data_IF_795303093255
#
_entry.id   IF_795303093255
#
_cell.length_a   1.000
_cell.length_b   1.000
_cell.length_c   1.000
_cell.angle_alpha   90.00
_cell.angle_beta   90.00
_cell.angle_gamma   90.00
#
_symmetry.space_group_name_H-M   'P 1'
#
loop_
_entity.id
_entity.type
_entity.pdbx_description
1 polymer ?
#
# COMPACT_ATOMS: atom_id res chain seq x y z
N UNK A 1 30.47 15.06 46.35
CA UNK A 1 29.17 14.67 46.04
C UNK A 1 29.84 13.75 45.01
N UNK A 2 29.39 12.41 44.56
CA UNK A 2 30.49 11.65 43.44
C UNK A 2 29.41 11.95 41.67
N UNK A 3 30.72 12.24 40.84
CA UNK A 3 30.91 12.14 39.62
C UNK A 3 30.02 11.55 38.75
N UNK A 4 29.27 10.14 39.29
CA UNK A 4 28.52 9.48 38.79
C UNK A 4 27.25 9.77 38.52
N UNK A 5 26.75 10.35 39.17
CA UNK A 5 25.31 11.34 38.93
C UNK A 5 24.97 11.98 37.94
N UNK A 6 26.26 12.95 37.48
CA UNK A 6 26.45 13.70 36.49
C UNK A 6 26.13 13.26 34.87
N UNK A 7 26.97 11.64 35.14
CA UNK A 7 27.48 11.33 33.43
C UNK A 7 26.05 10.45 33.25
N UNK A 8 25.47 10.70 34.38
CA UNK A 8 23.99 9.30 34.15
C UNK A 8 23.44 10.89 33.43
N UNK A 9 23.00 11.50 34.23
CA UNK A 9 22.35 12.95 33.86
C UNK A 9 22.92 13.62 32.70
N UNK A 10 23.45 13.33 32.36
CA UNK A 10 24.18 14.19 30.40
C UNK A 10 23.67 13.09 29.63
N UNK A 11 24.05 11.91 30.09
CA UNK A 11 23.57 10.48 28.99
C UNK A 11 21.94 10.77 28.52
N UNK A 12 21.32 10.94 29.36
CA UNK A 12 19.54 10.45 29.44
C UNK A 12 19.10 11.81 28.81
N UNK A 13 19.79 13.09 28.71
CA UNK A 13 19.38 14.75 28.14
C UNK A 13 19.86 14.22 26.76
N UNK A 14 20.97 13.55 26.17
CA UNK A 14 21.59 13.43 25.04
C UNK A 14 20.47 12.41 24.52
N UNK A 15 19.96 11.48 24.83
CA UNK A 15 19.23 10.79 24.44
C UNK A 15 17.56 11.11 24.53
N UNK A 16 17.30 11.78 25.24
CA UNK A 16 15.78 12.61 25.21
C UNK A 16 15.97 13.59 23.45
N UNK A 17 17.23 14.72 23.69
CA UNK A 17 17.66 15.15 22.58
C UNK A 17 17.60 14.73 21.43
N UNK A 18 18.35 13.40 21.13
CA UNK A 18 18.43 12.71 19.76
C UNK A 18 16.90 12.37 19.63
N UNK A 19 15.95 11.85 20.56
CA UNK A 19 14.74 11.27 20.28
C UNK A 19 13.97 12.73 19.90
N UNK A 20 13.89 13.64 20.45
CA UNK A 20 13.26 14.82 19.98
C UNK A 20 13.87 15.01 18.45
N UNK A 21 14.88 15.07 18.58
CA UNK A 21 15.44 15.26 16.75
C UNK A 21 14.99 14.67 15.94
N UNK A 22 15.00 13.18 16.56
CA UNK A 22 14.41 11.99 15.21
C UNK A 22 12.74 12.08 14.83
N UNK A 23 12.39 12.42 15.92
CA UNK A 23 10.91 12.66 15.91
C UNK A 23 10.41 14.00 14.91
N UNK A 24 11.66 15.03 15.35
CA UNK A 24 11.33 16.42 14.51
C UNK A 24 11.59 15.96 12.91
N UNK A 25 12.63 15.23 12.65
CA UNK A 25 12.73 15.20 11.26
C UNK A 25 12.02 13.96 10.49
N UNK A 26 11.70 13.05 11.34
CA UNK A 26 10.49 11.93 10.47
C UNK A 26 9.29 12.65 10.35
N UNK A 27 8.95 14.25 11.41
CA UNK A 27 7.67 14.39 10.84
C UNK A 27 7.52 15.59 10.52
N UNK A 28 8.45 16.94 10.59
CA UNK A 28 8.46 18.16 9.76
C UNK A 28 9.13 17.74 8.61
N UNK A 29 8.07 18.26 7.27
CA UNK A 29 8.52 18.22 5.58
C UNK A 29 8.41 20.06 5.67
N UNK A 30 9.85 20.33 6.18
CA UNK A 30 9.91 21.69 5.02
C UNK A 30 9.77 21.71 3.99
N UNK A 31 8.82 22.44 3.57
CA UNK A 31 8.10 23.33 2.33
C UNK A 31 9.28 24.84 2.10
N UNK A 32 9.87 24.93 0.79
CA UNK A 32 10.43 26.03 0.03
C UNK A 32 9.99 27.14 0.54
N UNK A 33 8.63 27.15 0.37
CA UNK A 33 7.72 28.85 0.73
C UNK A 33 8.66 29.32 2.09
N UNK A 34 8.80 28.75 3.39
CA UNK A 34 8.98 29.15 4.03
C UNK A 34 10.48 29.91 4.77
N UNK A 35 11.46 29.90 3.14
CA UNK A 35 12.59 30.77 3.25
C UNK A 35 12.49 31.71 2.22
N UNK A 36 11.43 32.62 1.98
CA UNK A 36 11.44 33.58 1.05
C UNK A 36 11.53 34.91 2.68
N UNK A 37 12.69 35.67 2.41
CA UNK A 37 13.19 36.83 2.99
C UNK A 37 12.81 37.89 2.38
N UNK A 38 11.70 38.14 2.77
CA UNK A 38 10.66 39.70 2.23
C UNK A 38 11.10 40.82 3.21
N UNK A 39 11.92 41.75 2.70
CA UNK A 39 12.37 43.10 3.44
C UNK A 39 11.21 43.90 3.85
N UNK A 40 11.49 44.60 4.98
CA UNK A 40 11.09 45.70 5.25
C UNK A 40 10.04 46.43 4.64
N UNK A 41 8.56 46.95 5.11
CA UNK A 41 7.53 47.50 4.80
C UNK A 41 6.40 48.05 5.49
N UNK A 42 6.59 48.88 6.58
CA UNK A 42 5.91 49.83 7.62
C UNK A 42 4.92 49.45 8.16
N UNK A 43 4.75 49.09 9.58
CA UNK A 43 3.67 49.35 10.27
C UNK A 43 2.91 50.67 9.77
N UNK A 44 1.33 50.27 9.31
CA UNK A 44 0.55 51.06 10.02
C UNK A 44 -0.48 50.48 10.50
N UNK A 45 -0.76 51.50 11.79
CA UNK A 45 -2.64 51.11 12.81
C UNK A 45 -3.55 51.64 11.97
N UNK A 46 -4.14 50.92 11.82
CA UNK A 46 -5.81 51.19 11.53
C UNK A 46 -6.69 50.23 12.61
N UNK A 47 -7.29 51.13 13.41
CA UNK A 47 -8.63 51.31 14.01
C UNK A 47 -9.53 49.59 14.23
N UNK A 48 -10.31 49.51 15.43
CA UNK A 48 -11.01 48.39 15.40
C UNK A 48 -12.26 49.91 15.73
N UNK A 49 -13.20 48.71 14.80
CA UNK A 49 -14.45 49.34 14.48
C UNK A 49 -15.58 48.26 14.39
N UNK A 50 -16.70 48.81 15.16
CA UNK A 50 -18.13 47.34 16.15
C UNK A 50 -19.00 47.59 14.41
N UNK A 51 -19.05 46.17 14.23
CA UNK A 51 -20.45 46.24 13.78
C UNK A 51 -20.73 45.05 14.20
N UNK A 52 -22.36 44.88 14.28
CA UNK A 52 -23.26 44.35 14.87
C UNK A 52 -23.39 43.18 14.68
N UNK A 53 -23.55 41.77 15.31
CA UNK A 53 -23.94 40.38 14.84
C UNK A 53 -25.75 40.13 14.17
N UNK A 54 -26.14 39.72 13.34
CA UNK A 54 -27.26 38.56 13.34
C UNK A 54 -27.51 37.51 13.74
N UNK A 55 -28.27 37.35 14.58
CA UNK A 55 -29.02 36.13 14.69
C UNK A 55 -29.69 35.66 13.58
N UNK A 56 -29.24 34.03 13.67
CA UNK A 56 -29.78 33.25 13.23
C UNK A 56 -30.33 31.75 14.52
N UNK A 57 -31.97 31.81 14.95
CA UNK A 57 -31.86 30.62 15.95
C UNK A 57 -32.00 29.98 15.17
N UNK A 58 -31.00 28.47 15.65
CA UNK A 58 -32.04 27.59 15.98
C UNK A 58 -31.94 26.62 17.43
N UNK A 59 -32.86 25.69 17.80
CA UNK A 59 -33.73 25.30 18.96
C UNK A 59 -32.31 24.57 19.77
N UNK A 60 -32.52 24.69 21.32
CA UNK A 60 -32.24 23.86 22.27
C UNK A 60 -33.36 22.62 22.86
N UNK A 61 -33.59 21.55 22.57
CA UNK A 61 -32.97 20.84 23.69
C UNK A 61 -33.42 19.31 23.40
N UNK A 62 -32.92 18.11 24.69
CA UNK A 62 -31.70 18.16 25.38
C UNK A 62 -31.00 16.48 25.12
N UNK A 63 -29.39 16.98 25.79
CA UNK A 63 -28.83 15.44 26.20
C UNK A 63 -29.64 14.79 27.15
N UNK A 64 -28.98 13.19 27.38
CA UNK A 64 -29.01 12.15 28.10
C UNK A 64 -26.98 12.16 28.20
N UNK A 65 -26.71 12.24 29.12
CA UNK A 65 -25.41 11.47 30.04
C UNK A 65 -25.26 10.61 30.34
N UNK A 66 -24.16 9.39 29.61
CA UNK A 66 -23.46 8.21 30.42
C UNK A 66 -22.82 7.52 29.40
N UNK A 67 -21.89 7.11 28.96
CA UNK A 67 -20.57 7.28 29.85
C UNK A 67 -19.39 6.70 29.03
N UNK A 68 -18.19 7.68 29.08
CA UNK A 68 -17.34 7.19 28.80
C UNK A 68 -16.15 6.02 29.07
N UNK A 69 -15.58 5.02 28.16
CA UNK A 69 -14.25 5.05 27.56
C UNK A 69 -13.48 4.30 27.14
N UNK A 70 -13.47 4.47 25.42
CA UNK A 70 -12.09 3.17 25.14
C UNK A 70 -11.75 3.89 23.71
N UNK A 71 -11.79 5.39 24.22
CA UNK A 71 -10.70 5.82 22.87
C UNK A 71 -9.59 5.86 23.59
N UNK A 72 -8.32 5.23 22.31
CA UNK A 72 -7.05 5.20 22.53
C UNK A 72 -6.36 7.08 22.43
N UNK A 73 -6.11 7.59 23.17
CA UNK A 73 -6.01 8.76 23.35
C UNK A 73 -4.84 9.13 21.76
N UNK A 74 -3.96 8.12 21.77
CA UNK A 74 -2.65 7.87 21.07
C UNK A 74 -3.28 8.33 19.31
N UNK A 75 -4.07 7.22 19.25
CA UNK A 75 -4.92 7.33 17.83
C UNK A 75 -5.93 8.13 17.84
N UNK A 76 -6.52 9.44 18.77
CA UNK A 76 -6.89 10.71 18.22
C UNK A 76 -6.59 11.63 17.68
N UNK A 77 -5.12 11.63 19.14
CA UNK A 77 -4.32 12.42 18.71
C UNK A 77 -3.40 12.65 17.02
N UNK A 78 -3.07 10.98 16.67
CA UNK A 78 -2.72 10.97 15.63
C UNK A 78 -3.90 11.61 14.86
N UNK A 79 -4.48 11.12 14.40
CA UNK A 79 -5.74 11.77 13.65
C UNK A 79 -5.87 13.52 13.44
N UNK A 80 -6.39 14.11 14.53
CA UNK A 80 -6.37 15.41 15.04
C UNK A 80 -4.81 16.19 14.26
N UNK A 81 -3.55 15.23 14.59
CA UNK A 81 -2.24 16.32 14.02
C UNK A 81 -2.10 15.92 12.30
N UNK A 82 -2.62 14.99 12.02
CA UNK A 82 -2.69 14.59 10.38
C UNK A 82 -3.46 15.85 9.63
N UNK A 83 -4.48 16.43 10.05
CA UNK A 83 -5.89 16.83 9.45
C UNK A 83 -5.82 18.55 9.93
N UNK A 84 -4.75 18.68 10.51
CA UNK A 84 -5.03 20.92 11.03
C UNK A 84 -4.24 21.23 10.21
N UNK A 85 -4.01 20.69 8.73
CA UNK A 85 -3.06 21.81 7.67
C UNK A 85 -3.69 21.55 6.68
N UNK A 86 -4.93 21.24 6.54
CA UNK A 86 -5.21 21.43 4.96
C UNK A 86 -6.06 22.83 4.96
N UNK A 87 -5.06 24.28 4.20
CA UNK A 87 -6.08 25.19 3.95
C UNK A 87 -7.04 24.79 2.96
N UNK A 88 -8.42 25.56 2.97
CA UNK A 88 -9.24 25.14 2.46
C UNK A 88 -8.95 25.19 0.43
N UNK A 89 -9.24 25.02 -0.20
CA UNK A 89 -9.36 24.78 -1.64
C UNK A 89 -9.51 26.36 -2.13
N UNK A 90 -8.58 26.93 -3.02
CA UNK A 90 -9.38 28.53 -3.73
C UNK A 90 -10.35 27.94 -4.62
N UNK A 91 -11.01 28.82 -4.82
CA UNK A 91 -12.45 28.70 -5.72
C UNK A 91 -11.52 29.47 -6.88
N UNK A 92 -11.83 28.09 -7.85
CA UNK A 92 -11.48 28.81 -9.25
C UNK A 92 -10.38 30.38 -9.88
N UNK A 93 -9.42 29.60 -10.82
CA UNK A 93 -8.36 29.79 -11.28
C UNK A 93 -8.52 29.75 -13.16
N UNK A 94 -8.40 30.63 -14.21
CA UNK A 94 -9.25 30.67 -15.03
C UNK A 94 -8.18 29.36 -16.07
N UNK A 95 -8.94 28.73 -17.24
CA UNK A 95 -8.26 27.98 -17.92
C UNK A 95 -7.54 28.45 -18.87
N UNK A 96 -5.62 28.40 -18.48
CA UNK A 96 -4.92 28.33 -19.57
C UNK A 96 -4.49 27.62 -20.96
N UNK A 97 -4.61 28.21 -22.35
CA UNK A 97 -4.85 27.58 -23.31
C UNK A 97 -3.62 27.21 -23.79
N UNK A 98 -2.98 26.09 -23.51
CA UNK A 98 -0.97 25.65 -24.22
C UNK A 98 -1.13 25.56 -25.42
N UNK A 99 -0.20 26.49 -26.19
CA UNK A 99 0.07 26.43 -27.28
C UNK A 99 1.41 25.29 -27.74
N UNK A 100 1.28 24.39 -28.63
CA UNK A 100 2.30 23.38 -28.76
C UNK A 100 2.97 23.75 -29.02
N UNK A 101 4.77 24.12 -28.85
CA UNK A 101 5.77 24.21 -28.73
C UNK A 101 6.47 22.44 -29.39
N UNK A 102 6.48 22.27 -30.55
CA UNK A 102 6.84 20.85 -31.03
C UNK A 102 8.76 21.46 -30.93
N UNK A 103 9.34 20.36 -30.35
CA UNK A 103 10.91 20.80 -30.46
C UNK A 103 11.26 18.80 -30.46
N UNK A 104 11.97 18.55 -31.51
CA UNK A 104 12.81 17.45 -31.63
C UNK A 104 14.11 17.44 -31.24
N UNK A 105 14.15 16.24 -30.20
CA UNK A 105 15.98 16.61 -29.59
C UNK A 105 16.97 16.02 -30.40
N UNK A 106 17.86 16.34 -30.86
CA UNK A 106 19.03 16.30 -31.21
C UNK A 106 19.99 15.07 -30.54
N UNK A 107 20.59 14.38 -30.77
CA UNK A 107 21.54 13.47 -29.64
C UNK A 107 22.70 13.88 -29.23
N UNK A 108 23.16 14.16 -28.36
CA UNK A 108 24.84 14.64 -27.22
C UNK A 108 25.55 13.70 -27.35
N UNK A 109 26.93 13.58 -27.91
CA UNK A 109 28.06 12.64 -27.61
C UNK A 109 27.99 12.31 -26.57
N UNK A 110 28.88 11.17 -25.67
CA UNK A 110 29.22 11.17 -24.55
C UNK A 110 31.03 10.94 -24.38
N UNK A 111 31.37 11.88 -23.59
CA UNK A 111 32.95 12.01 -23.22
C UNK A 111 32.87 11.56 -22.26
N UNK A 112 33.93 10.21 -22.36
CA UNK A 112 34.37 9.65 -20.99
C UNK A 112 36.16 10.45 -20.89
N UNK A 113 35.95 10.42 -19.70
CA UNK A 113 37.18 10.96 -19.39
C UNK A 113 38.16 10.03 -18.24
N UNK A 114 39.28 9.80 -18.79
CA UNK A 114 40.56 8.40 -17.95
C UNK A 114 41.28 9.03 -17.76
N UNK A 115 41.37 9.05 -16.21
CA UNK A 115 42.59 9.76 -15.45
C UNK A 115 44.11 9.52 -15.97
N UNK A 116 44.75 9.86 -16.67
CA UNK A 116 46.31 9.38 -16.77
C UNK A 116 46.85 10.36 -15.76
N UNK A 117 47.72 10.53 -14.51
CA UNK A 117 48.90 11.17 -14.11
C UNK A 117 49.59 10.03 -12.71
N UNK A 118 50.41 9.91 -12.41
CA UNK A 118 51.42 9.11 -11.98
C UNK A 118 51.81 9.89 -10.51
N UNK A 119 51.52 9.26 -9.65
CA UNK A 119 51.86 9.82 -7.42
C UNK A 119 53.28 10.32 -7.67
N UNK A 120 53.44 11.65 -7.45
CA UNK A 120 54.58 12.15 -6.69
C UNK A 120 54.46 11.71 -5.11
N UNK A 121 55.63 11.10 -5.06
CA UNK A 121 55.92 10.73 -3.71
C UNK A 121 57.28 11.74 -3.10
N UNK A 122 56.81 12.52 -2.45
CA UNK A 122 57.42 13.57 -1.37
C UNK A 122 58.18 12.91 0.08
N UNK A 123 58.97 12.85 0.55
CA UNK A 123 59.82 12.14 1.72
C UNK A 123 59.70 13.38 2.27
N UNK A 124 59.11 13.67 3.70
CA UNK A 124 59.77 14.28 4.71
C UNK A 124 59.82 13.74 5.96
N UNK A 125 60.56 14.28 6.82
CA UNK A 125 60.71 13.78 7.79
C UNK A 125 59.91 13.41 9.24
N UNK A 126 60.46 12.65 10.17
CA UNK A 126 59.14 12.28 10.79
C UNK A 126 58.67 13.50 12.04
N UNK A 127 57.96 14.58 12.36
CA UNK A 127 56.96 15.01 12.89
C UNK A 127 56.21 14.17 13.88
N UNK A 128 56.21 14.69 15.01
CA UNK A 128 55.33 13.59 16.06
C UNK A 128 53.97 13.94 15.58
N UNK A 129 52.99 12.79 15.63
CA UNK A 129 51.88 12.81 15.42
C UNK A 129 51.27 12.89 16.71
N UNK A 130 50.62 13.71 16.93
CA UNK A 130 49.76 14.03 18.31
C UNK A 130 48.08 12.93 17.47
N UNK A 131 48.46 11.89 18.65
CA UNK A 131 47.16 11.19 18.35
C UNK A 131 45.71 11.90 18.70
N UNK A 132 44.85 12.55 17.41
CA UNK A 132 43.50 12.84 18.01
C UNK A 132 42.67 11.83 17.74
N UNK A 133 42.12 10.97 18.65
CA UNK A 133 41.22 10.22 18.50
C UNK A 133 40.16 10.65 17.85
N UNK A 134 40.07 9.89 16.43
CA UNK A 134 39.28 10.26 15.06
C UNK A 134 37.64 9.18 15.27
N UNK A 135 36.70 9.96 16.53
CA UNK A 135 35.43 9.44 16.78
C UNK A 135 34.64 9.60 15.68
N UNK A 136 35.16 10.34 14.25
CA UNK A 136 34.29 10.28 13.58
C UNK A 136 34.14 9.63 12.72
N UNK A 137 34.11 8.50 12.21
CA UNK A 137 33.69 7.51 11.08
C UNK A 137 32.90 6.86 11.51
N UNK A 138 32.37 6.92 12.30
CA UNK A 138 30.90 6.42 12.88
C UNK A 138 29.44 7.54 12.52
N UNK A 139 30.09 8.38 12.87
CA UNK A 139 28.45 9.05 12.72
C UNK A 139 28.21 9.37 11.04
N UNK A 140 29.30 9.55 10.35
CA UNK A 140 29.50 9.41 8.86
C UNK A 140 28.61 8.34 8.37
N UNK A 141 28.74 7.27 8.64
CA UNK A 141 28.19 5.98 8.67
C UNK A 141 27.05 5.42 9.30
N UNK A 142 26.67 6.44 10.30
CA UNK A 142 25.33 6.37 10.89
C UNK A 142 23.69 7.05 10.46
N UNK A 143 24.93 8.43 9.77
CA UNK A 143 23.89 9.35 8.71
C UNK A 143 23.68 8.79 7.46
N UNK A 144 24.61 8.16 7.01
CA UNK A 144 24.24 7.54 5.57
C UNK A 144 23.37 6.43 5.21
N UNK A 145 23.04 5.52 6.79
CA UNK A 145 22.47 4.83 7.11
C UNK A 145 20.95 5.28 7.17
N UNK A 146 20.76 6.56 7.76
CA UNK A 146 19.74 7.17 8.04
C UNK A 146 19.03 7.48 6.54
N UNK A 147 19.91 7.58 5.70
CA UNK A 147 19.40 8.46 4.06
C UNK A 147 19.06 7.55 3.12
N UNK A 148 19.21 6.33 3.68
CA UNK A 148 18.81 4.95 2.97
C UNK A 148 17.14 4.87 3.11
N UNK A 149 16.79 5.94 3.13
CA UNK A 149 15.28 5.71 2.96
C UNK A 149 14.57 4.71 1.83
N UNK A 150 14.44 3.83 2.47
CA UNK A 150 14.03 2.79 1.06
C UNK A 150 12.73 3.40 0.63
N UNK A 151 12.55 3.86 -0.54
CA UNK A 151 11.61 3.55 -1.02
C UNK A 151 10.89 2.61 -1.19
N UNK A 152 9.82 2.36 -0.32
CA UNK A 152 8.88 1.70 -0.29
C UNK A 152 8.07 0.82 -1.24
N UNK A 153 8.25 -0.52 -1.87
CA UNK A 153 7.40 -0.75 -2.65
C UNK A 153 5.91 -0.45 -2.02
N UNK A 154 5.31 0.78 -2.45
CA UNK A 154 4.08 0.86 -3.03
C UNK A 154 3.25 -0.27 -3.64
N UNK A 155 2.22 -0.51 -2.98
CA UNK A 155 1.51 -1.63 -3.45
C UNK A 155 2.41 -3.26 -3.84
N UNK A 156 1.87 -4.71 -3.79
CA UNK A 156 0.26 -4.15 -3.25
C UNK A 156 -0.06 -3.55 -1.65
N UNK A 157 -1.28 -3.57 -1.52
CA UNK A 157 -1.55 -3.45 -0.28
C UNK A 157 -2.27 -4.92 0.76
N UNK A 158 -2.47 -5.54 0.04
CA UNK A 158 -3.10 -7.01 0.45
C UNK A 158 -2.43 -7.99 -0.33
N UNK A 159 -1.75 -8.70 -0.06
CA UNK A 159 -1.52 -10.36 -0.56
C UNK A 159 -2.28 -11.20 -0.54
N UNK A 160 -3.16 -11.88 -1.31
CA UNK A 160 -3.42 -13.67 -1.26
C UNK A 160 -3.14 -14.54 -2.23
N UNK A 161 -2.86 -15.38 -1.14
CA UNK A 161 -2.38 -16.99 -1.81
C UNK A 161 -3.99 -17.59 -2.00
N UNK A 162 -3.67 -18.12 -3.12
CA UNK A 162 -5.18 -18.55 -3.82
C UNK A 162 -4.93 -20.14 -3.96
N UNK A 163 -5.84 -20.69 -4.08
CA UNK A 163 -6.45 -22.15 -4.22
C UNK A 163 -7.48 -22.02 -5.37
N UNK A 164 -7.32 -22.84 -6.69
CA UNK A 164 -8.73 -22.91 -7.51
C UNK A 164 -8.83 -24.32 -8.11
N UNK A 165 -10.34 -24.69 -7.61
CA UNK A 165 -10.76 -25.56 -7.78
C UNK A 165 -11.53 -25.48 -9.28
N UNK A 166 -11.43 -26.19 -10.43
CA UNK A 166 -12.06 -25.74 -11.85
C UNK A 166 -13.25 -27.19 -11.62
N UNK A 167 -14.72 -26.56 -11.46
CA UNK A 167 -15.53 -27.35 -11.26
C UNK A 167 -16.54 -28.05 -12.82
N UNK A 168 -16.54 -29.58 -12.85
CA UNK A 168 -17.55 -30.07 -13.96
C UNK A 168 -18.16 -30.89 -13.75
N UNK A 169 -19.58 -30.60 -14.75
CA UNK A 169 -20.21 -31.93 -14.32
C UNK A 169 -20.13 -33.02 -14.84
N UNK A 170 -21.11 -34.23 -14.98
CA UNK A 170 -20.47 -35.53 -15.55
C UNK A 170 -20.81 -35.51 -16.78
N UNK A 171 -21.75 -34.69 -17.13
CA UNK A 171 -21.25 -34.26 -18.52
C UNK A 171 -19.86 -33.68 -19.79
N UNK A 172 -19.09 -33.41 -18.70
CA UNK A 172 -17.96 -32.67 -19.05
C UNK A 172 -17.91 -31.30 -19.05
N UNK A 173 -18.72 -30.57 -18.96
CA UNK A 173 -19.58 -28.93 -19.05
C UNK A 173 -18.30 -28.43 -17.47
N UNK A 174 -17.96 -27.28 -18.11
CA UNK A 174 -17.64 -26.16 -16.70
C UNK A 174 -18.60 -25.51 -16.29
N UNK A 175 -18.52 -25.74 -14.79
CA UNK A 175 -19.97 -24.95 -13.80
C UNK A 175 -19.37 -24.38 -13.28
N UNK A 176 -18.24 -23.74 -12.72
CA UNK A 176 -17.76 -22.89 -11.98
C UNK A 176 -16.47 -23.00 -10.87
N UNK A 177 -16.03 -22.33 -10.84
CA UNK A 177 -15.00 -22.17 -10.21
C UNK A 177 -14.73 -21.63 -8.17
N UNK A 178 -14.42 -23.27 -7.69
CA UNK A 178 -14.36 -23.23 -5.97
C UNK A 178 -12.59 -22.50 -5.87
N UNK A 179 -12.85 -21.45 -4.83
CA UNK A 179 -11.79 -21.01 -4.04
C UNK A 179 -11.24 -20.72 -2.85
N UNK A 180 -10.49 -21.01 -2.57
CA UNK A 180 -9.76 -20.99 -1.12
C UNK A 180 -8.26 -19.24 -1.04
N UNK A 181 -8.90 -18.12 -0.39
CA UNK A 181 -7.87 -16.80 -0.63
C UNK A 181 -7.80 -16.78 0.75
N UNK A 182 -6.10 -17.24 0.92
CA UNK A 182 -5.76 -17.31 1.93
C UNK A 182 -4.86 -15.58 2.37
N UNK A 183 -5.80 -14.43 3.05
CA UNK A 183 -4.93 -13.05 2.92
C UNK A 183 -3.33 -13.32 4.05
N UNK A 184 -3.03 -12.25 3.72
CA UNK A 184 -1.46 -12.06 4.45
C UNK A 184 -1.92 -11.57 6.15
N UNK A 185 -0.90 -12.03 6.61
CA UNK A 185 -1.08 -11.51 8.31
C UNK A 185 -1.58 -10.20 8.65
N UNK A 186 -1.35 -9.09 7.86
CA UNK A 186 -1.40 -7.90 8.42
C UNK A 186 -2.64 -7.56 7.83
N UNK A 187 -3.04 -8.08 7.05
CA UNK A 187 -4.75 -8.02 6.56
C UNK A 187 -5.72 -8.68 7.65
N UNK A 188 -5.34 -10.17 7.80
CA UNK A 188 -6.15 -10.72 8.23
C UNK A 188 -5.89 -10.42 10.04
N UNK A 189 -5.26 -10.00 10.49
CA UNK A 189 -4.80 -9.05 11.91
C UNK A 189 -5.85 -7.61 11.39
N UNK A 190 -5.89 -7.01 10.79
CA UNK A 190 -6.55 -5.74 10.61
C UNK A 190 -8.11 -6.30 10.43
N UNK A 191 -8.94 -7.50 9.79
CA UNK A 191 -9.98 -7.65 9.27
C UNK A 191 -10.91 -8.44 10.55
N UNK A 192 -10.02 -8.90 11.58
CA UNK A 192 -10.82 -9.29 12.74
C UNK A 192 -10.52 -8.57 14.12
N UNK A 193 -10.01 -7.26 13.90
CA UNK A 193 -10.34 -5.74 14.97
C UNK A 193 -11.96 -5.62 14.85
N UNK A 194 -12.16 -5.99 16.60
CA UNK A 194 -13.81 -5.86 16.87
C UNK A 194 -14.37 -6.90 16.56
N UNK A 195 -14.21 -8.55 16.17
CA UNK A 195 -15.03 -9.45 15.71
C UNK A 195 -15.09 -9.99 17.19
N UNK A 196 -16.09 -10.02 17.35
CA UNK A 196 -16.35 -10.78 19.11
C UNK A 196 -16.12 -11.97 19.00
N UNK A 197 -15.03 -12.70 19.59
CA UNK A 197 -15.43 -14.39 19.76
C UNK A 197 -15.33 -15.10 21.06
N UNK A 198 -15.69 -16.62 21.33
CA UNK A 198 -15.50 -16.84 22.53
C UNK A 198 -13.95 -17.06 23.42
N UNK A 199 -13.32 -17.24 22.22
CA UNK A 199 -11.88 -17.79 22.69
C UNK A 199 -10.85 -16.91 21.85
N UNK A 200 -10.08 -16.29 22.43
CA UNK A 200 -8.86 -14.90 22.26
C UNK A 200 -8.25 -15.85 21.17
N UNK A 201 -7.85 -15.55 20.15
CA UNK A 201 -7.20 -15.41 19.20
C UNK A 201 -7.47 -17.00 18.55
N UNK A 202 -8.72 -17.24 18.60
CA UNK A 202 -9.80 -18.51 17.77
C UNK A 202 -11.47 -17.68 17.18
N UNK A 203 -11.37 -18.29 16.38
CA UNK A 203 -12.74 -17.73 15.48
C UNK A 203 -13.52 -18.69 14.83
N UNK A 204 -14.78 -18.59 15.67
CA UNK A 204 -15.59 -20.17 14.55
C UNK A 204 -15.79 -19.31 12.87
N UNK A 205 -16.68 -20.51 12.20
CA UNK A 205 -17.10 -19.32 11.47
C UNK A 205 -18.53 -18.88 11.60
N UNK A 206 -19.35 -19.35 12.62
CA UNK A 206 -20.38 -18.38 12.66
C UNK A 206 -20.06 -16.83 13.34
N UNK A 207 -18.86 -16.87 14.08
CA UNK A 207 -18.17 -15.69 14.43
C UNK A 207 -17.90 -14.70 13.40
N UNK A 208 -17.54 -15.12 12.20
CA UNK A 208 -16.84 -14.69 11.18
C UNK A 208 -17.69 -14.46 9.87
N UNK A 209 -18.77 -14.84 9.97
CA UNK A 209 -19.92 -14.81 8.90
C UNK A 209 -19.96 -14.09 8.37
N UNK A 210 -20.34 -12.49 9.40
CA UNK A 210 -20.86 -11.46 8.86
C UNK A 210 -19.32 -10.64 8.12
N UNK A 211 -18.12 -11.12 8.01
CA UNK A 211 -16.97 -10.72 7.72
C UNK A 211 -16.99 -11.09 6.51
N UNK A 212 -16.79 -12.45 6.44
CA UNK A 212 -17.78 -13.13 5.16
C UNK A 212 -18.07 -12.90 4.05
N UNK A 213 -19.31 -12.88 4.66
CA UNK A 213 -20.50 -11.48 3.80
C UNK A 213 -20.03 -10.60 3.33
N UNK A 214 -19.46 -9.62 4.16
CA UNK A 214 -18.72 -7.97 3.50
C UNK A 214 -17.41 -8.82 2.64
N UNK A 215 -17.00 -9.60 2.75
CA UNK A 215 -15.94 -9.78 1.71
C UNK A 215 -16.03 -10.41 0.50
N UNK A 216 -17.47 -10.96 0.54
CA UNK A 216 -18.33 -11.58 -0.93
C UNK A 216 -18.93 -10.50 -1.58
N UNK A 217 -19.35 -9.99 -1.44
CA UNK A 217 -20.10 -8.69 -1.20
C UNK A 217 -18.96 -7.54 -2.09
N UNK A 218 -17.76 -7.32 -1.51
CA UNK A 218 -16.82 -6.96 -2.08
C UNK A 218 -16.21 -7.70 -3.47
N UNK A 219 -16.41 -8.58 -3.70
CA UNK A 219 -16.08 -9.32 -4.87
C UNK A 219 -17.20 -9.02 -6.19
N UNK A 220 -18.08 -8.23 -6.00
CA UNK A 220 -18.64 -7.85 -7.29
C UNK A 220 -18.65 -7.24 -8.19
N UNK A 221 -17.18 -6.58 -8.63
CA UNK A 221 -16.71 -6.51 -9.42
C UNK A 221 -15.43 -7.35 -9.82
N UNK A 222 -15.66 -8.92 -9.70
CA UNK A 222 -14.43 -9.83 -9.68
C UNK A 222 -13.45 -9.53 -10.08
N UNK A 223 -12.47 -10.21 -9.25
CA UNK A 223 -11.18 -10.43 -9.57
C UNK A 223 -10.98 -11.70 -10.37
N UNK A 224 -11.64 -12.27 -10.68
CA UNK A 224 -11.96 -13.67 -11.48
C UNK A 224 -12.83 -13.42 -12.89
N UNK A 225 -11.71 -13.78 -13.89
CA UNK A 225 -12.35 -13.87 -15.05
C UNK A 225 -11.96 -14.97 -15.82
N UNK A 226 -13.04 -15.22 -16.68
CA UNK A 226 -12.86 -16.96 -17.40
C UNK A 226 -13.44 -16.86 -18.73
N UNK A 227 -12.49 -17.47 -19.74
CA UNK A 227 -12.79 -17.71 -21.00
C UNK A 227 -13.04 -19.08 -21.40
N UNK A 228 -13.99 -19.55 -21.89
CA UNK A 228 -13.93 -20.74 -22.70
C UNK A 228 -14.02 -20.51 -24.03
N UNK A 229 -12.83 -21.11 -24.81
CA UNK A 229 -12.66 -21.00 -26.43
C UNK A 229 -12.67 -19.68 -26.71
N UNK A 230 -12.18 -18.86 -25.91
CA UNK A 230 -11.92 -17.05 -26.19
C UNK A 230 -13.15 -16.73 -25.66
N UNK A 231 -14.22 -17.12 -25.27
CA UNK A 231 -15.59 -16.54 -25.53
C UNK A 231 -15.52 -16.16 -23.78
N UNK A 232 -15.74 -14.97 -23.07
CA UNK A 232 -15.65 -14.73 -21.68
C UNK A 232 -17.14 -15.18 -21.15
N UNK A 233 -16.73 -16.19 -20.04
CA UNK A 233 -17.77 -16.29 -19.27
C UNK A 233 -18.78 -15.70 -18.35
N UNK A 234 -19.62 -16.26 -17.48
CA UNK A 234 -20.35 -14.95 -16.98
C UNK A 234 -20.65 -15.90 -15.23
N UNK A 235 -20.97 -15.09 -14.15
CA UNK A 235 -20.40 -15.64 -12.85
C UNK A 235 -21.49 -15.26 -12.53
N UNK A 236 -22.60 -16.02 -11.52
CA UNK A 236 -23.50 -16.19 -10.73
C UNK A 236 -22.80 -15.31 -9.40
N UNK A 237 -23.81 -14.80 -8.95
CA UNK A 237 -23.00 -14.21 -7.00
C UNK A 237 -22.45 -15.55 -6.57
N UNK A 238 -21.52 -15.59 -5.62
CA UNK A 238 -20.79 -16.25 -4.83
C UNK A 238 -21.80 -16.79 -3.93
N UNK A 239 -21.42 -18.54 -3.83
CA UNK A 239 -22.07 -19.36 -2.63
C UNK A 239 -20.90 -19.90 -1.98
N UNK A 240 -21.72 -20.41 -1.32
CA UNK A 240 -21.05 -21.50 -0.41
C UNK A 240 -19.42 -20.99 0.46
N UNK A 241 -19.99 -20.01 0.94
CA UNK A 241 -18.80 -18.88 1.21
C UNK A 241 -19.06 -18.86 2.49
N UNK A 242 -17.32 -19.04 3.36
CA UNK A 242 -16.98 -18.62 4.83
C UNK A 242 -15.41 -18.06 5.34
N UNK A 243 -15.03 -18.00 6.11
CA UNK A 243 -14.31 -17.55 6.45
C UNK A 243 -13.27 -18.49 7.60
N UNK A 244 -12.15 -18.93 7.18
CA UNK A 244 -11.34 -19.79 8.34
C UNK A 244 -10.35 -18.93 8.78
N UNK A 245 -9.97 -18.89 10.01
CA UNK A 245 -8.88 -18.41 10.66
C UNK A 245 -7.97 -19.54 11.28
N UNK A 246 -6.54 -19.52 11.15
CA UNK A 246 -5.76 -20.57 11.19
C UNK A 246 -3.90 -20.49 10.50
N UNK A 247 -3.22 -20.29 11.61
CA UNK A 247 -1.75 -20.16 11.63
C UNK A 247 -1.64 -18.67 11.31
N UNK A 248 -2.77 -17.89 12.03
CA UNK A 248 -2.63 -16.11 11.76
C UNK A 248 -2.99 -15.51 10.69
N UNK A 249 -3.45 -16.38 9.48
CA UNK A 249 -4.17 -15.98 8.33
C UNK A 249 -5.76 -16.47 8.40
N UNK A 250 -6.49 -15.65 7.43
CA UNK A 250 -7.92 -15.38 6.87
C UNK A 250 -8.00 -16.27 5.79
N UNK A 251 -8.87 -17.81 5.43
CA UNK A 251 -9.29 -18.02 4.12
C UNK A 251 -10.02 -17.55 4.34
N UNK A 252 -10.97 -17.11 2.90
CA UNK A 252 -12.21 -16.67 2.45
C UNK A 252 -12.33 -18.13 1.63
N UNK A 253 -13.28 -19.08 1.72
CA UNK A 253 -13.83 -20.05 0.85
C UNK A 253 -15.06 -19.55 0.32
N UNK A 254 -14.99 -19.59 -1.09
CA UNK A 254 -16.30 -19.57 -1.78
C UNK A 254 -16.08 -19.97 -2.97
N UNK A 255 -17.43 -20.38 -3.81
CA UNK A 255 -18.03 -20.31 -5.21
C UNK A 255 -17.83 -19.79 -5.78
N UNK A 256 -17.64 -19.55 -7.15
CA UNK A 256 -18.19 -18.48 -8.16
C UNK A 256 -18.89 -19.64 -9.09
N UNK A 257 -20.11 -19.75 -9.06
CA UNK A 257 -20.67 -20.81 -9.93
C UNK A 257 -21.19 -20.04 -11.52
N UNK A 258 -20.96 -20.81 -12.62
CA UNK A 258 -20.96 -19.84 -14.26
C UNK A 258 -22.87 -19.64 -14.00
N UNK A 259 -23.14 -18.99 -14.78
CA UNK A 259 -24.58 -18.55 -15.23
C UNK A 259 -24.92 -19.67 -15.96
N UNK A 260 -24.01 -20.05 -16.95
CA UNK A 260 -24.67 -21.22 -17.56
C UNK A 260 -23.43 -21.92 -17.89
N UNK A 261 -23.59 -23.15 -17.54
CA UNK A 261 -22.63 -24.11 -17.68
C UNK A 261 -21.70 -24.26 -19.22
N UNK A 262 -20.59 -24.26 -19.35
CA UNK A 262 -19.53 -23.85 -20.31
C UNK A 262 -19.02 -25.48 -21.20
N UNK A 263 -19.24 -25.92 -22.10
CA UNK A 263 -18.76 -26.65 -22.83
C UNK A 263 -17.01 -25.87 -23.49
N UNK A 264 -16.03 -26.56 -23.08
CA UNK A 264 -14.83 -25.76 -23.76
C UNK A 264 -13.94 -27.10 -23.76
N UNK A 265 -13.03 -26.85 -25.28
CA UNK A 265 -11.51 -27.05 -25.28
C UNK A 265 -10.50 -26.98 -24.72
N UNK A 266 -10.93 -25.48 -24.47
CA UNK A 266 -9.78 -24.69 -23.75
C UNK A 266 -10.57 -23.53 -22.75
N UNK A 267 -10.17 -23.61 -21.95
CA UNK A 267 -10.31 -22.92 -20.48
C UNK A 267 -9.09 -22.26 -20.67
N UNK A 268 -9.48 -20.92 -20.38
CA UNK A 268 -8.52 -19.92 -19.28
C UNK A 268 -9.63 -19.19 -18.63
N UNK A 269 -8.47 -19.09 -17.34
CA UNK A 269 -8.86 -18.90 -15.67
C UNK A 269 -7.60 -17.64 -15.39
N UNK A 270 -7.99 -16.28 -14.92
CA UNK A 270 -7.26 -15.29 -14.59
C UNK A 270 -7.90 -14.65 -13.44
N UNK A 271 -6.99 -14.60 -12.49
CA UNK A 271 -7.18 -14.11 -11.09
C UNK A 271 -6.21 -12.45 -10.78
N UNK A 272 -6.72 -11.36 -10.86
CA UNK A 272 -6.17 -10.27 -10.84
C UNK A 272 -7.15 -8.88 -10.08
N UNK A 273 -6.23 -8.06 -9.54
CA UNK A 273 -7.32 -6.71 -9.00
C UNK A 273 -7.66 -5.88 -10.01
N UNK A 274 -7.95 -4.99 -11.36
CA UNK A 274 -8.02 -4.13 -12.08
C UNK A 274 -7.49 -2.94 -11.17
N UNK A 275 -7.74 -2.83 -10.14
CA UNK A 275 -7.22 -1.15 -8.98
C UNK A 275 -5.46 -2.14 -8.56
N UNK A 276 -5.35 -3.00 -8.79
CA UNK A 276 -3.97 -3.15 -8.27
C UNK A 276 -3.91 -2.76 -6.64
N UNK A 277 -4.48 -3.47 -5.93
CA UNK A 277 -4.60 -3.08 -4.47
C UNK A 277 -4.53 -4.30 -3.51
N UNK A 278 -4.74 -5.30 -4.53
CA UNK A 278 -4.58 -6.80 -4.12
C UNK A 278 -3.67 -7.60 -5.49
N UNK A 279 -3.03 -8.09 -4.21
CA UNK A 279 -1.89 -9.01 -5.65
C UNK A 279 -2.26 -10.81 -4.43
N UNK A 280 -2.10 -11.38 -5.93
CA UNK A 280 -3.09 -12.42 -6.34
C UNK A 280 -1.78 -13.30 -6.58
N UNK A 281 -0.80 -14.84 -5.90
CA UNK A 281 -0.55 -15.47 -5.84
C UNK A 281 -1.11 -16.66 -5.76
N UNK A 282 -0.31 -17.74 -6.56
CA UNK A 282 -0.70 -19.05 -6.43
C UNK A 282 -0.41 -19.43 -5.25
N UNK A 283 -0.96 -20.34 -4.10
CA UNK A 283 -0.69 -20.98 -3.02
C UNK A 283 0.32 -22.14 -3.42
N UNK A 284 1.26 -21.98 -2.52
CA UNK A 284 2.60 -23.01 -2.58
C UNK A 284 2.07 -24.65 -2.92
N UNK A 285 1.48 -25.14 -2.06
CA UNK A 285 0.80 -26.42 -2.24
C UNK A 285 -0.69 -26.82 -3.36
N UNK A 286 -0.55 -27.41 -4.26
CA UNK A 286 -1.63 -27.40 -5.19
C UNK A 286 -2.06 -26.31 -5.60
N UNK A 287 -1.82 -25.15 -6.03
CA UNK A 287 -2.66 -23.96 -6.36
C UNK A 287 -3.73 -24.31 -7.45
N UNK A 288 -3.91 -25.08 -8.43
CA UNK A 288 -5.19 -25.60 -8.86
C UNK A 288 -5.79 -26.47 -8.93
N UNK A 289 -6.61 -27.23 -9.01
CA UNK A 289 -7.28 -28.84 -9.28
C UNK A 289 -8.31 -28.74 -10.20
N UNK A 290 -8.58 -29.75 -10.30
CA UNK A 290 -10.12 -29.70 -11.34
C UNK A 290 -10.79 -30.90 -10.30
N UNK A 291 -12.47 -31.06 -10.32
CA UNK A 291 -13.20 -31.75 -9.82
C UNK A 291 -13.86 -32.29 -10.67
N UNK A 292 -14.27 -33.57 -11.02
CA UNK A 292 -15.28 -33.98 -12.11
C UNK A 292 -14.87 -33.72 -13.59
N UNK A 293 -13.51 -33.05 -13.69
CA UNK A 293 -13.22 -32.88 -15.26
C UNK A 293 -12.88 -34.40 -15.39
N UNK A 294 -13.18 -34.30 -17.37
CA UNK A 294 -12.96 -35.86 -18.14
C UNK A 294 -11.24 -35.35 -18.37
N UNK A 295 -10.58 -35.92 -18.85
CA UNK A 295 -9.01 -36.36 -18.96
C UNK A 295 -8.81 -34.93 -19.95
N UNK A 296 -8.58 -33.76 -18.65
CA UNK A 296 -8.14 -32.56 -19.07
C UNK A 296 -6.53 -32.37 -18.76
N UNK A 297 -5.53 -31.62 -19.34
CA UNK A 297 -4.55 -31.15 -18.74
C UNK A 297 -4.88 -29.69 -18.07
N UNK A 298 -4.07 -29.82 -17.48
CA UNK A 298 -4.20 -28.61 -16.43
C UNK A 298 -3.12 -27.87 -16.40
N UNK A 299 -2.98 -26.57 -16.67
CA UNK A 299 -1.15 -25.86 -16.35
C UNK A 299 -1.84 -24.61 -16.21
N UNK A 300 -0.70 -24.16 -15.32
CA UNK A 300 -0.97 -22.77 -14.89
C UNK A 300 0.85 -21.87 -15.28
N UNK A 301 0.28 -20.40 -15.66
CA UNK A 301 1.35 -19.32 -15.85
C UNK A 301 1.42 -18.44 -14.92
N UNK A 302 2.62 -18.01 -14.19
CA UNK A 302 2.81 -16.92 -13.60
C UNK A 302 2.84 -15.58 -14.26
N UNK A 303 2.46 -14.74 -13.84
CA UNK A 303 2.80 -12.91 -14.08
C UNK A 303 4.45 -12.87 -14.41
N UNK A 304 5.01 -12.15 -15.48
CA UNK A 304 6.38 -12.00 -15.64
C UNK A 304 6.28 -11.09 -14.49
N UNK A 305 7.82 -11.00 -14.01
CA UNK A 305 8.14 -9.97 -13.40
C UNK A 305 8.63 -8.73 -13.95
N UNK A 306 7.84 -7.47 -13.31
CA UNK A 306 7.93 -6.23 -13.38
C UNK A 306 8.80 -5.65 -13.89
N UNK A 307 8.81 -5.23 -14.97
CA UNK A 307 10.02 -4.13 -15.62
C UNK A 307 9.91 -3.15 -15.25
N UNK A 308 11.75 -2.18 -15.17
CA UNK A 308 11.91 -0.89 -14.08
C UNK A 308 10.61 0.09 -14.44
N UNK A 309 10.31 0.03 -16.03
CA UNK A 309 9.03 1.04 -16.47
C UNK A 309 7.76 0.67 -15.65
N UNK A 310 7.07 -0.62 -15.71
CA UNK A 310 6.46 -0.83 -14.96
C UNK A 310 6.24 -1.18 -13.03
N UNK A 311 7.05 -1.53 -12.77
CA UNK A 311 8.11 -0.88 -11.68
C UNK A 311 7.86 0.96 -10.83
N UNK A 312 8.17 1.42 -12.07
CA UNK A 312 7.84 2.84 -11.76
C UNK A 312 6.54 3.36 -11.95
N UNK A 313 5.07 2.84 -12.68
CA UNK A 313 4.12 3.04 -13.22
C UNK A 313 3.16 2.00 -11.79
N UNK A 314 3.17 1.95 -10.94
CA UNK A 314 2.83 0.94 -9.74
C UNK A 314 3.53 1.96 -8.52
N UNK A 315 4.81 1.88 -8.35
CA UNK A 315 4.97 2.98 -7.43
C UNK A 315 3.96 4.49 -7.39
N UNK A 316 3.16 4.83 -8.47
CA UNK A 316 2.62 6.30 -8.68
C UNK A 316 1.46 5.92 -8.75
N UNK A 317 0.46 4.98 -8.73
CA UNK A 317 -0.70 4.86 -8.33
C UNK A 317 -1.74 5.49 -7.12
N UNK A 318 -0.66 5.46 -6.58
CA UNK A 318 -1.71 6.12 -5.26
C UNK A 318 -1.87 7.55 -5.70
N UNK A 319 -0.94 8.48 -5.87
CA UNK A 319 -0.97 9.98 -6.98
C UNK A 319 -1.67 10.18 -8.37
N UNK A 320 -1.75 9.22 -9.07
CA UNK A 320 -2.07 8.75 -10.48
C UNK A 320 -2.91 7.54 -10.64
N UNK A 321 -3.88 7.16 -10.13
CA UNK A 321 -4.85 6.03 -9.89
C UNK A 321 -5.46 5.71 -11.65
N UNK A 322 -5.49 4.48 -11.70
CA UNK A 322 -6.05 3.85 -12.99
C UNK A 322 -7.03 3.91 -13.22
N UNK A 323 -7.40 4.28 -14.75
CA UNK A 323 -8.78 4.22 -14.90
C UNK A 323 -9.46 3.15 -14.89
N UNK A 324 -10.59 3.52 -14.53
CA UNK A 324 -11.19 1.92 -14.34
C UNK A 324 -11.68 0.83 -15.57
N UNK A 325 -11.48 1.65 -16.41
CA UNK A 325 -11.25 0.33 -18.11
C UNK A 325 -10.41 0.39 -17.98
N UNK A 326 -8.89 0.25 -17.39
CA UNK A 326 -7.90 -0.04 -17.69
C UNK A 326 -7.48 -1.11 -17.91
N UNK A 327 -6.79 -1.70 -18.60
CA UNK A 327 -6.69 -3.47 -18.28
C UNK A 327 -5.36 -3.61 -18.05
N UNK A 328 -4.25 -2.50 -17.56
CA UNK A 328 -3.49 -2.45 -16.96
C UNK A 328 -3.20 -3.62 -15.50
N UNK A 329 -4.06 -3.85 -15.07
CA UNK A 329 -3.84 -4.84 -13.84
C UNK A 329 -3.75 -6.31 -14.71
N UNK A 330 -4.40 -6.79 -15.62
CA UNK A 330 -4.33 -8.42 -16.43
C UNK A 330 -3.10 -8.33 -16.74
N UNK A 331 -2.07 -7.66 -16.81
CA UNK A 331 -0.69 -7.53 -17.00
C UNK A 331 -0.13 -8.46 -16.08
N UNK A 332 -0.68 -8.53 -14.83
CA UNK A 332 -0.03 -9.41 -13.66
C UNK A 332 -0.78 -10.88 -13.13
N UNK A 333 -1.90 -10.85 -13.89
CA UNK A 333 -2.90 -11.65 -13.66
C UNK A 333 -2.11 -13.34 -13.85
N UNK A 334 -2.18 -13.87 -12.52
CA UNK A 334 -1.99 -15.33 -13.12
C UNK A 334 -2.94 -16.01 -13.69
N UNK A 335 -2.59 -16.91 -14.40
CA UNK A 335 -3.19 -17.89 -15.34
C UNK A 335 -3.38 -19.41 -15.44
N UNK A 336 -4.41 -19.89 -15.28
CA UNK A 336 -4.77 -21.10 -15.29
C UNK A 336 -5.16 -21.43 -16.67
N UNK A 337 -4.70 -22.43 -17.34
CA UNK A 337 -5.12 -23.35 -18.85
C UNK A 337 -5.62 -24.69 -18.57
N UNK A 338 -6.78 -24.77 -18.79
CA UNK A 338 -7.13 -26.14 -19.17
C UNK A 338 -7.60 -26.41 -20.37
N UNK A 339 -7.19 -27.63 -20.92
CA UNK A 339 -7.81 -28.33 -21.86
C UNK A 339 -8.08 -29.34 -21.81
N UNK A 340 -9.42 -29.89 -22.82
CA UNK A 340 -10.34 -30.70 -22.16
C UNK A 340 -10.25 -31.61 -23.95
N UNK A 341 -10.33 -32.99 -23.91
CA UNK A 341 -10.13 -33.31 -25.14
C UNK A 341 -12.17 -32.90 -25.91
#
# INVERSE_FOLDING_TARGET
MPARVFVQRCGASLALVALTLQLVLSFAHVHKDDFAFSGRARLDVASVGQARPQRQTAERHPSRLADDDEHCTICFSSFLLANSSIPHAPAKLPLLQWDNLDRSPNPVPDIAIQPRRVAFLSRAPPGKIVMIKRLYPSFCAMLLLALSVHRGQAHPHVWVAFHSEVLYAADGTMTGIRHAWTFDDMFSAYALQGIPHAKKGQYTREELASLAQTNVDSLKEYATCARADGKKLKFSDPVDYWLEYKNAALTLHFTLPLKAAAPAKATQIEIYDPSIFVDFEFAKDKPVSLSGAPQCLLTYDLPHQPTPAEQARLSQLDAVPLDPSSTYGETFANKILVKCP
#
